data_IF_141462573428
#
_entry.id   IF_141462573428
#
_cell.length_a   1.000
_cell.length_b   1.000
_cell.length_c   1.000
_cell.angle_alpha   90.00
_cell.angle_beta   90.00
_cell.angle_gamma   90.00
#
_symmetry.space_group_name_H-M   'P 1'
#
loop_
_entity.id
_entity.type
_entity.pdbx_description
1 polymer ?
#
# COMPACT_ATOMS: atom_id res chain seq x y z
N UNK A 1 35.87 18.53 45.08
CA UNK A 1 36.49 17.53 44.11
C UNK A 1 34.95 16.85 45.30
N UNK A 2 34.26 16.86 45.11
CA UNK A 2 33.30 15.72 46.05
C UNK A 2 31.74 16.02 45.72
N UNK A 3 31.12 15.35 44.67
CA UNK A 3 29.97 14.83 44.43
C UNK A 3 29.76 13.63 44.25
N UNK A 4 30.13 12.70 44.82
CA UNK A 4 29.86 11.23 44.07
C UNK A 4 28.81 10.52 45.05
N UNK A 5 27.57 9.85 44.54
CA UNK A 5 26.74 9.23 45.64
C UNK A 5 25.49 9.63 46.25
N UNK A 6 25.39 10.71 46.05
CA UNK A 6 24.01 10.83 46.84
C UNK A 6 22.72 11.03 46.14
N UNK A 7 22.49 10.44 44.88
CA UNK A 7 21.12 10.82 44.13
C UNK A 7 20.14 9.37 43.87
N UNK A 8 20.99 8.74 44.40
CA UNK A 8 20.11 6.81 44.74
C UNK A 8 19.16 6.22 45.98
N UNK A 9 18.83 7.35 46.48
CA UNK A 9 17.71 7.35 47.50
C UNK A 9 16.67 7.96 47.56
N UNK A 10 16.12 8.20 46.29
CA UNK A 10 14.87 8.79 46.39
C UNK A 10 13.91 7.28 47.53
N UNK A 11 13.15 7.89 48.28
CA UNK A 11 12.12 6.70 48.64
C UNK A 11 11.05 6.65 47.72
N UNK A 12 10.54 5.31 47.62
CA UNK A 12 9.89 4.89 47.05
C UNK A 12 8.27 5.64 47.20
N UNK A 13 8.29 6.30 48.43
CA UNK A 13 7.26 7.58 48.26
C UNK A 13 7.13 8.82 47.43
N UNK A 14 8.17 9.22 47.26
CA UNK A 14 8.22 9.82 46.34
C UNK A 14 7.70 10.13 44.81
N UNK A 15 8.18 8.94 44.72
CA UNK A 15 7.80 8.20 43.23
C UNK A 15 6.25 8.11 42.75
N UNK A 16 5.64 7.73 43.71
CA UNK A 16 4.11 7.33 43.40
C UNK A 16 3.47 8.87 44.21
N UNK A 17 3.67 9.75 44.68
CA UNK A 17 3.25 11.15 44.82
C UNK A 17 3.32 11.63 42.93
N UNK A 18 4.34 11.94 42.48
CA UNK A 18 4.70 12.12 41.14
C UNK A 18 3.76 11.10 40.05
N UNK A 19 3.61 9.81 40.40
CA UNK A 19 2.88 9.55 39.60
C UNK A 19 1.44 9.73 39.88
N UNK A 20 0.96 10.02 40.30
CA UNK A 20 -0.64 10.33 40.98
C UNK A 20 -1.06 11.72 40.45
N UNK A 21 -0.12 12.72 39.86
CA UNK A 21 -0.65 13.66 38.51
C UNK A 21 -0.64 13.34 37.31
N UNK A 22 -0.27 12.10 36.74
CA UNK A 22 -0.46 11.67 35.58
C UNK A 22 -1.76 10.67 35.13
N UNK A 23 -2.35 10.50 36.38
CA UNK A 23 -2.86 9.76 36.33
C UNK A 23 -4.94 10.24 35.63
N UNK A 24 -5.44 9.82 34.59
CA UNK A 24 -6.17 10.38 33.79
C UNK A 24 -7.63 10.23 34.62
N UNK A 25 -7.98 10.71 35.24
CA UNK A 25 -9.44 10.93 36.08
C UNK A 25 -10.68 10.61 35.18
N UNK A 26 -10.86 11.20 34.47
CA UNK A 26 -11.84 11.37 32.80
C UNK A 26 -11.44 11.57 32.03
N UNK A 27 -12.57 10.64 30.74
CA UNK A 27 -12.24 11.43 29.49
C UNK A 27 -10.89 9.95 29.11
N UNK A 28 -10.86 10.12 27.16
CA UNK A 28 -10.01 9.38 26.60
C UNK A 28 -8.61 9.59 26.78
N UNK A 29 -7.65 8.32 27.45
CA UNK A 29 -6.39 9.21 27.76
C UNK A 29 -5.64 9.14 26.17
N UNK A 30 -5.85 8.65 24.66
CA UNK A 30 -5.03 9.45 23.47
C UNK A 30 -5.66 10.37 23.32
N UNK A 31 -6.17 10.80 23.91
CA UNK A 31 -6.72 12.36 23.33
C UNK A 31 -5.78 13.79 23.85
N UNK A 32 -5.25 14.55 23.34
CA UNK A 32 -4.33 15.80 24.10
C UNK A 32 -5.28 16.43 24.38
N UNK A 33 -6.24 17.25 23.38
CA UNK A 33 -7.02 18.44 23.46
C UNK A 33 -8.15 17.97 22.49
N UNK A 34 -9.50 19.07 22.97
CA UNK A 34 -10.39 19.01 22.30
C UNK A 34 -10.43 20.39 21.46
N UNK A 35 -10.84 21.32 20.35
CA UNK A 35 -10.83 22.54 20.52
C UNK A 35 -12.63 22.57 19.27
N UNK A 36 -13.37 23.74 19.95
CA UNK A 36 -14.76 23.82 19.18
C UNK A 36 -14.90 24.38 18.64
N UNK A 37 -15.08 24.12 17.17
CA UNK A 37 -15.10 25.38 15.90
C UNK A 37 -16.22 25.81 15.45
N UNK A 38 -16.59 27.24 15.59
CA UNK A 38 -18.15 27.00 15.36
C UNK A 38 -18.29 27.66 13.11
N UNK A 39 -18.81 26.86 12.76
CA UNK A 39 -19.07 27.10 11.22
C UNK A 39 -20.46 27.94 11.36
N UNK A 40 -20.13 28.91 10.46
CA UNK A 40 -20.71 29.69 10.46
C UNK A 40 -21.60 29.81 8.15
N UNK A 41 -20.63 29.10 7.66
CA UNK A 41 -21.04 29.11 6.10
C UNK A 41 -22.63 28.24 6.21
N UNK A 42 -23.10 28.25 6.71
CA UNK A 42 -24.51 27.09 6.45
C UNK A 42 -25.97 28.16 6.84
N UNK A 43 -25.48 29.22 7.65
CA UNK A 43 -26.65 30.46 7.51
C UNK A 43 -27.68 29.74 9.45
N UNK A 44 -26.69 28.76 9.63
CA UNK A 44 -27.29 28.15 10.59
C UNK A 44 -26.19 27.89 11.90
N UNK A 45 -25.94 28.42 12.63
CA UNK A 45 -24.61 28.10 13.97
C UNK A 45 -24.48 26.89 14.04
N UNK A 46 -22.98 26.09 13.87
CA UNK A 46 -23.37 24.60 14.31
C UNK A 46 -21.84 24.66 14.80
N UNK A 47 -21.36 24.32 16.06
CA UNK A 47 -20.29 23.71 16.25
C UNK A 47 -19.76 22.60 16.01
N UNK A 48 -18.69 22.38 15.47
CA UNK A 48 -17.62 21.06 15.03
C UNK A 48 -16.98 20.79 16.01
N UNK A 49 -16.63 19.85 16.49
CA UNK A 49 -15.64 19.57 17.72
C UNK A 49 -14.55 19.07 16.59
N UNK A 50 -12.76 19.81 16.78
CA UNK A 50 -11.95 19.10 16.53
C UNK A 50 -11.12 18.55 17.67
N UNK A 51 -10.64 17.34 17.59
CA UNK A 51 -10.13 16.52 18.63
C UNK A 51 -8.77 16.21 17.88
N UNK A 52 -7.68 16.57 18.50
CA UNK A 52 -6.43 16.21 18.31
C UNK A 52 -6.35 15.10 19.26
N UNK A 53 -5.83 13.54 18.61
CA UNK A 53 -6.03 12.37 19.47
C UNK A 53 -5.83 11.28 18.30
N UNK A 54 -5.49 9.79 19.00
CA UNK A 54 -4.91 9.14 18.14
C UNK A 54 -6.21 7.38 18.79
N UNK A 55 -7.45 7.78 18.53
CA UNK A 55 -8.70 6.93 19.04
C UNK A 55 -9.96 7.61 18.85
N UNK A 56 -10.18 7.28 17.61
CA UNK A 56 -11.49 7.63 16.15
C UNK A 56 -12.59 6.98 16.95
N UNK A 57 -12.05 5.15 17.10
CA UNK A 57 -12.99 4.73 17.75
C UNK A 57 -14.02 4.95 19.35
N UNK A 58 -12.84 5.06 20.19
CA UNK A 58 -13.60 5.85 21.54
C UNK A 58 -14.33 7.23 21.52
N UNK A 59 -13.88 8.28 20.24
CA UNK A 59 -14.34 9.01 19.88
C UNK A 59 -15.93 9.37 19.51
N UNK A 60 -16.26 8.13 18.35
CA UNK A 60 -17.51 7.83 18.00
C UNK A 60 -18.19 7.04 18.72
N UNK A 61 -17.74 6.48 19.66
CA UNK A 61 -18.49 5.88 20.41
C UNK A 61 -19.24 6.87 21.95
N UNK A 62 -18.83 8.14 21.68
CA UNK A 62 -18.60 8.77 22.81
C UNK A 62 -20.20 9.42 23.06
N UNK A 63 -21.35 9.35 24.02
CA UNK A 63 -22.66 10.06 24.14
C UNK A 63 -22.49 11.64 23.48
N UNK A 64 -23.80 12.37 22.70
CA UNK A 64 -23.47 13.40 22.03
C UNK A 64 -22.34 13.42 20.58
N UNK A 65 -21.88 12.43 20.28
CA UNK A 65 -21.11 12.39 19.02
C UNK A 65 -21.91 12.35 18.10
N UNK A 66 -21.69 12.91 16.67
CA UNK A 66 -22.10 11.71 15.77
C UNK A 66 -21.35 10.95 15.32
N UNK A 67 -21.29 9.93 14.99
CA UNK A 67 -20.63 8.84 14.50
C UNK A 67 -20.43 8.59 13.42
N UNK A 68 -21.18 8.67 12.38
CA UNK A 68 -21.24 8.60 11.36
C UNK A 68 -20.79 9.63 10.55
N UNK A 69 -20.55 11.05 11.12
CA UNK A 69 -19.83 12.05 10.14
C UNK A 69 -18.64 12.33 10.95
N UNK A 70 -18.23 11.18 11.80
CA UNK A 70 -16.81 12.20 12.51
C UNK A 70 -16.02 11.04 11.43
N UNK A 71 -14.52 11.80 10.91
CA UNK A 71 -13.52 11.39 9.98
C UNK A 71 -12.24 12.00 10.93
N UNK A 72 -11.53 11.46 10.64
CA UNK A 72 -9.98 11.00 11.19
C UNK A 72 -8.92 11.52 10.00
N UNK A 73 -7.31 12.35 10.32
CA UNK A 73 -6.52 12.70 9.12
C UNK A 73 -5.40 11.03 9.34
N UNK A 74 -5.84 9.89 10.02
CA UNK A 74 -4.49 9.09 10.52
C UNK A 74 -5.42 7.47 9.65
N UNK A 75 -4.89 7.33 7.96
CA UNK A 75 -5.34 6.69 7.36
C UNK A 75 -5.26 5.29 8.16
N UNK A 76 -4.02 4.57 8.86
CA UNK A 76 -4.29 3.66 9.68
C UNK A 76 -5.62 3.17 10.73
N UNK A 77 -5.69 4.31 11.78
CA UNK A 77 -6.82 3.91 12.15
C UNK A 77 -7.91 4.30 11.81
N UNK A 78 -8.46 4.89 10.57
CA UNK A 78 -9.59 4.90 9.84
C UNK A 78 -9.76 2.87 9.37
N UNK A 79 -8.47 2.54 8.72
CA UNK A 79 -8.66 1.39 8.26
C UNK A 79 -8.74 -0.10 9.53
N UNK A 80 -8.46 0.63 10.58
CA UNK A 80 -8.77 -0.52 11.65
C UNK A 80 -10.19 -0.22 12.34
N UNK A 81 -10.70 0.97 12.13
CA UNK A 81 -12.34 1.19 12.75
C UNK A 81 -13.31 1.27 11.93
N UNK A 82 -13.31 1.76 10.56
CA UNK A 82 -14.28 1.54 9.25
C UNK A 82 -13.90 0.14 8.10
N UNK A 83 -12.47 0.00 8.28
CA UNK A 83 -12.18 -0.93 7.30
C UNK A 83 -10.99 -0.13 5.56
N UNK A 84 -11.22 -0.99 4.97
CA UNK A 84 -10.06 -0.62 3.42
C UNK A 84 -10.64 0.66 2.91
N UNK A 85 -12.05 0.28 2.84
CA UNK A 85 -12.54 1.56 1.77
C UNK A 85 -13.25 2.40 2.61
N UNK A 86 -12.71 2.76 3.77
CA UNK A 86 -12.85 3.90 3.95
C UNK A 86 -11.66 4.26 4.04
N UNK A 87 -10.44 3.86 4.59
CA UNK A 87 -8.99 4.54 4.25
C UNK A 87 -8.65 4.45 3.16
N UNK A 88 -9.36 4.32 1.87
CA UNK A 88 -9.08 4.51 0.26
C UNK A 88 -9.32 5.72 0.14
N UNK A 89 -10.81 5.86 0.79
CA UNK A 89 -11.40 7.36 0.36
C UNK A 89 -10.37 8.74 1.05
N UNK A 90 -10.29 8.29 2.67
CA UNK A 90 -9.47 9.28 3.41
C UNK A 90 -8.75 9.61 2.75
N UNK A 91 -7.33 8.74 2.00
CA UNK A 91 -6.00 8.50 1.47
C UNK A 91 -6.26 9.63 0.02
N UNK A 92 -7.85 9.74 -0.85
CA UNK A 92 -7.86 10.48 -1.70
C UNK A 92 -8.35 11.84 -1.07
N UNK A 93 -9.30 11.92 0.08
CA UNK A 93 -9.68 13.14 0.51
C UNK A 93 -8.33 13.92 1.34
N UNK A 94 -7.57 13.31 2.08
CA UNK A 94 -6.55 14.34 2.36
C UNK A 94 -5.02 14.58 1.66
N UNK A 95 -5.01 13.81 0.18
CA UNK A 95 -3.95 14.48 -0.52
C UNK A 95 -4.72 15.69 -1.69
N UNK A 96 -6.06 14.95 -1.81
CA UNK A 96 -6.94 16.35 -2.16
C UNK A 96 -6.84 17.79 -1.93
N UNK A 97 -6.81 17.58 -0.42
CA UNK A 97 -7.07 18.67 0.88
C UNK A 97 -5.68 19.08 0.39
N UNK A 98 -4.50 18.37 1.15
CA UNK A 98 -3.37 18.82 1.20
C UNK A 98 -2.85 19.99 -0.15
N UNK A 99 -3.20 19.33 -1.66
CA UNK A 99 -2.87 20.14 -2.81
C UNK A 99 -3.51 21.49 -3.35
N UNK A 100 -4.90 21.12 -2.84
CA UNK A 100 -5.45 22.24 -3.29
C UNK A 100 -5.24 23.68 -2.46
N UNK A 101 -5.02 23.60 -1.11
CA UNK A 101 -4.47 23.98 0.10
C UNK A 101 -2.68 25.10 -0.55
N UNK A 102 -2.06 24.07 -1.21
CA UNK A 102 -0.81 24.83 -1.76
C UNK A 102 -1.39 25.58 -2.94
N UNK A 103 -2.43 25.37 -3.63
CA UNK A 103 -2.97 25.93 -4.88
C UNK A 103 -2.94 25.21 -6.04
N UNK A 104 -2.06 23.70 -6.00
CA UNK A 104 -1.95 22.74 -6.73
C UNK A 104 -3.34 21.88 -7.41
N UNK A 105 -3.65 21.72 -8.70
CA UNK A 105 -4.49 20.99 -8.91
C UNK A 105 -4.48 19.99 -9.96
N UNK A 106 -5.28 18.86 -8.88
CA UNK A 106 -4.39 17.32 -9.98
C UNK A 106 -6.26 17.09 -10.09
N UNK A 107 -5.97 16.28 -11.19
CA UNK A 107 -6.86 15.58 -11.81
C UNK A 107 -7.51 13.93 -10.62
N UNK A 108 -8.68 14.14 -9.67
CA UNK A 108 -8.77 13.27 -9.39
C UNK A 108 -8.63 11.57 -9.91
N UNK A 109 -8.42 11.58 -11.23
CA UNK A 109 -7.96 10.42 -11.58
C UNK A 109 -6.89 9.92 -11.03
N UNK A 110 -6.05 10.74 -10.80
CA UNK A 110 -4.33 10.57 -10.48
C UNK A 110 -4.52 9.50 -9.07
N UNK A 111 -5.23 10.95 -8.22
CA UNK A 111 -5.02 10.30 -6.70
C UNK A 111 -5.99 9.17 -6.06
N UNK A 112 -6.87 8.75 -7.23
CA UNK A 112 -7.58 7.40 -6.98
C UNK A 112 -7.09 6.05 -7.45
N UNK A 113 -6.27 6.39 -8.63
CA UNK A 113 -5.55 5.31 -9.03
C UNK A 113 -4.15 5.30 -8.04
N UNK A 114 -3.80 6.00 -7.22
CA UNK A 114 -2.57 5.70 -5.89
C UNK A 114 -3.28 5.07 -4.73
N UNK A 115 -4.65 5.94 -4.57
CA UNK A 115 -5.14 5.14 -3.38
C UNK A 115 -5.35 3.69 -3.69
N UNK A 116 -5.54 3.09 -4.82
CA UNK A 116 -6.29 1.81 -5.18
C UNK A 116 -4.71 1.30 -5.18
N UNK A 117 -3.73 1.60 -5.98
CA UNK A 117 -2.70 0.92 -5.66
C UNK A 117 -2.29 0.67 -3.98
N UNK A 118 -2.09 1.30 -3.14
CA UNK A 118 -1.87 1.43 -1.76
C UNK A 118 -2.88 0.29 -1.00
N UNK A 119 -4.33 0.05 -1.43
CA UNK A 119 -5.52 -0.63 -0.81
C UNK A 119 -5.99 -1.79 -1.34
N UNK A 120 -5.05 -2.13 -2.40
CA UNK A 120 -5.63 -3.08 -3.22
C UNK A 120 -5.30 -5.01 -2.92
N UNK A 121 -4.66 -4.86 -1.79
CA UNK A 121 -4.14 -6.16 -0.99
C UNK A 121 -5.18 -6.32 0.54
N UNK A 122 -6.17 -5.41 0.33
CA UNK A 122 -6.74 -5.34 1.68
C UNK A 122 -6.06 -5.07 2.76
N UNK A 123 -5.12 -4.18 2.69
CA UNK A 123 -4.31 -4.00 3.84
C UNK A 123 -3.78 -2.06 3.23
N UNK A 124 -3.76 -1.17 4.19
CA UNK A 124 -2.73 0.04 3.60
C UNK A 124 -1.08 0.23 3.75
N UNK A 125 -0.95 -0.32 2.27
CA UNK A 125 0.52 -0.33 1.98
C UNK A 125 1.20 1.14 1.48
N UNK A 126 2.48 1.48 2.52
CA UNK A 126 2.84 2.92 1.61
C UNK A 126 3.80 2.12 0.83
N UNK A 127 4.41 3.72 -0.17
CA UNK A 127 5.31 3.53 -1.02
C UNK A 127 6.60 3.71 -0.59
N UNK A 128 6.71 2.98 0.23
CA UNK A 128 8.56 2.57 0.84
C UNK A 128 8.64 0.84 0.94
N UNK A 129 10.24 0.51 0.88
CA UNK A 129 10.59 -0.59 0.88
C UNK A 129 10.17 -1.79 1.27
N UNK A 130 9.51 -1.81 2.58
CA UNK A 130 8.81 -2.75 3.25
C UNK A 130 7.16 -3.06 2.71
N UNK A 131 6.42 -2.02 1.90
CA UNK A 131 5.17 -1.87 1.04
C UNK A 131 5.38 -2.09 0.36
N UNK A 132 6.38 -1.85 -0.61
CA UNK A 132 6.84 -2.46 -2.15
C UNK A 132 7.39 -3.62 -2.14
N UNK A 133 8.16 -4.29 -1.08
CA UNK A 133 8.11 -5.76 -1.11
C UNK A 133 7.09 -6.63 -0.95
N UNK A 134 6.13 -6.22 -0.56
CA UNK A 134 4.41 -6.35 0.06
C UNK A 134 3.67 -6.55 -1.11
N UNK A 135 3.89 -5.34 -2.51
CA UNK A 135 3.15 -5.06 -3.46
C UNK A 135 3.72 -6.21 -4.79
N UNK A 136 5.25 -5.92 -4.57
CA UNK A 136 5.33 -6.75 -6.07
C UNK A 136 6.89 -8.12 -6.13
N UNK A 137 6.54 -8.90 -6.47
CA UNK A 137 7.48 -10.13 -6.28
C UNK A 137 8.71 -10.03 -7.36
N UNK A 138 9.08 -9.23 -7.96
CA UNK A 138 10.00 -9.58 -9.04
C UNK A 138 11.45 -8.98 -7.82
N UNK A 139 12.48 -10.38 -7.88
CA UNK A 139 13.57 -9.74 -7.14
C UNK A 139 14.74 -8.52 -7.94
N UNK A 140 14.74 -8.70 -9.35
CA UNK A 140 15.49 -7.71 -9.71
C UNK A 140 14.69 -6.65 -9.62
N UNK A 141 13.45 -5.97 -9.74
CA UNK A 141 12.91 -4.48 -9.57
C UNK A 141 12.94 -4.40 -7.83
N UNK A 142 12.97 -5.12 -7.09
CA UNK A 142 12.98 -4.80 -5.59
C UNK A 142 14.74 -4.51 -5.70
N UNK A 143 15.48 -5.21 -6.03
CA UNK A 143 17.12 -5.07 -5.89
C UNK A 143 18.08 -3.53 -6.44
N UNK A 144 16.74 -3.15 -7.36
CA UNK A 144 16.57 -1.88 -8.35
C UNK A 144 16.55 -0.62 -7.41
N UNK A 145 15.51 -1.02 -6.14
CA UNK A 145 15.07 0.13 -5.07
C UNK A 145 16.29 0.23 -4.07
N UNK A 146 16.03 -0.61 -3.15
CA UNK A 146 16.99 -0.31 -1.79
C UNK A 146 17.66 -1.84 -1.62
N UNK A 147 18.15 -2.08 -0.41
CA UNK A 147 18.88 -3.12 -0.29
C UNK A 147 18.86 -4.44 -1.03
N UNK A 148 19.53 -3.65 -2.49
CA UNK A 148 20.53 -5.27 -3.63
C UNK A 148 21.24 -6.23 -2.70
N UNK A 149 21.81 -6.16 -2.32
CA UNK A 149 22.65 -7.34 -1.29
C UNK A 149 21.53 -8.33 -0.64
N UNK A 150 20.73 -7.46 0.08
CA UNK A 150 19.77 -8.47 0.94
C UNK A 150 18.92 -9.13 -0.20
N UNK A 151 18.45 -8.44 -1.26
CA UNK A 151 17.03 -9.06 -1.75
C UNK A 151 17.89 -10.01 -2.91
N UNK A 152 19.24 -10.10 -3.30
CA UNK A 152 19.88 -10.73 -4.39
C UNK A 152 20.19 -12.48 -3.69
N UNK A 153 20.70 -12.19 -2.02
CA UNK A 153 21.51 -13.24 -1.35
C UNK A 153 19.70 -13.83 -0.86
N UNK A 154 19.10 -13.56 -0.23
CA UNK A 154 17.83 -14.15 -0.15
C UNK A 154 17.05 -14.66 -1.21
N UNK A 155 17.25 -14.31 -2.60
CA UNK A 155 16.83 -14.67 -3.94
C UNK A 155 17.57 -16.42 -3.89
N UNK A 156 18.69 -15.92 -3.99
CA UNK A 156 19.81 -16.96 -4.16
C UNK A 156 19.43 -18.45 -3.27
N UNK A 157 19.49 -17.91 -1.91
CA UNK A 157 19.19 -18.80 -0.77
C UNK A 157 17.81 -19.33 -1.05
N UNK A 158 16.77 -18.92 -1.46
CA UNK A 158 15.66 -19.36 -1.45
C UNK A 158 15.19 -20.05 -2.97
N UNK A 159 16.46 -19.99 -3.74
CA UNK A 159 16.27 -20.35 -5.77
C UNK A 159 15.14 -19.57 -5.60
N UNK A 160 14.47 -18.76 -5.34
CA UNK A 160 13.54 -18.10 -6.04
C UNK A 160 13.59 -17.69 -7.85
N UNK A 161 12.63 -17.80 -8.61
CA UNK A 161 12.63 -17.90 -10.35
C UNK A 161 11.80 -16.49 -10.39
N UNK A 162 12.93 -15.50 -10.90
CA UNK A 162 12.09 -13.88 -11.39
C UNK A 162 11.35 -14.32 -12.43
N UNK A 163 10.26 -13.34 -13.04
CA UNK A 163 9.74 -13.68 -14.35
C UNK A 163 9.70 -12.26 -14.54
N UNK A 164 10.28 -11.90 -15.75
CA UNK A 164 11.15 -10.96 -16.18
C UNK A 164 10.04 -9.89 -17.38
N UNK A 165 9.02 -9.33 -16.19
CA UNK A 165 7.98 -9.17 -17.09
C UNK A 165 7.53 -7.55 -16.88
N UNK A 166 7.85 -7.51 -15.61
CA UNK A 166 8.15 -6.26 -15.57
C UNK A 166 8.69 -4.99 -16.23
N UNK A 167 8.70 -3.57 -15.81
CA UNK A 167 9.20 -2.63 -16.68
C UNK A 167 10.37 -2.04 -16.33
N UNK A 168 10.95 -2.66 -15.42
CA UNK A 168 12.36 -2.33 -14.63
C UNK A 168 13.19 -3.75 -14.69
N UNK A 169 13.11 -4.70 -14.68
CA UNK A 169 13.55 -6.20 -15.11
C UNK A 169 13.58 -6.15 -16.73
N UNK A 170 12.75 -6.46 -17.56
CA UNK A 170 13.00 -5.58 -18.69
C UNK A 170 13.55 -4.70 -19.22
N UNK A 171 13.87 -3.69 -19.00
CA UNK A 171 14.81 -2.67 -19.15
C UNK A 171 16.29 -3.53 -18.76
N UNK A 172 16.70 -3.93 -17.28
CA UNK A 172 18.27 -4.59 -17.18
C UNK A 172 18.33 -5.65 -17.85
N UNK A 173 17.47 -5.99 -18.66
CA UNK A 173 17.68 -7.54 -19.60
C UNK A 173 17.82 -7.33 -20.56
N UNK A 174 17.64 -5.80 -21.50
CA UNK A 174 17.65 -5.59 -22.47
C UNK A 174 16.34 -6.30 -23.70
N UNK A 175 14.73 -6.35 -22.86
CA UNK A 175 14.10 -6.94 -23.46
C UNK A 175 13.05 -5.60 -23.73
N UNK A 176 12.19 -5.80 -24.98
CA UNK A 176 11.13 -4.72 -24.79
C UNK A 176 10.19 -5.50 -23.68
N UNK A 177 9.61 -4.21 -23.31
CA UNK A 177 9.03 -4.27 -22.44
C UNK A 177 7.13 -4.55 -22.55
N UNK A 178 6.41 -4.78 -21.87
CA UNK A 178 4.98 -5.06 -22.64
C UNK A 178 3.85 -4.12 -22.40
N UNK A 179 4.04 -2.83 -21.71
CA UNK A 179 3.18 -2.00 -21.72
C UNK A 179 3.41 -1.22 -23.30
N UNK A 180 2.51 -0.37 -23.34
CA UNK A 180 2.52 0.59 -24.73
C UNK A 180 2.32 -0.15 -25.93
N UNK A 181 3.49 -0.13 -26.57
CA UNK A 181 3.60 -0.34 -27.76
C UNK A 181 4.46 -1.94 -27.86
N UNK A 182 4.93 -2.70 -27.13
CA UNK A 182 4.79 -3.61 -26.79
C UNK A 182 3.70 -5.10 -26.65
N UNK A 183 2.53 -4.24 -25.79
CA UNK A 183 1.10 -4.92 -25.45
C UNK A 183 0.98 -5.72 -26.98
N UNK A 184 0.84 -5.75 -27.92
CA UNK A 184 0.41 -6.35 -29.03
C UNK A 184 1.56 -6.97 -30.21
N UNK A 185 1.64 -7.54 -30.53
CA UNK A 185 2.49 -8.66 -31.69
C UNK A 185 1.73 -7.88 -33.09
N UNK A 186 2.49 -7.55 -33.94
CA UNK A 186 2.00 -7.74 -35.63
C UNK A 186 2.59 -8.83 -36.07
N UNK A 187 1.36 -9.30 -37.00
CA UNK A 187 1.39 -10.86 -37.65
C UNK A 187 1.31 -10.01 -39.31
N UNK A 188 2.05 -10.51 -40.22
CA UNK A 188 2.36 -10.39 -41.65
C UNK A 188 1.29 -10.94 -42.19
N UNK A 189 -0.03 -9.99 -42.44
CA UNK A 189 -1.06 -10.82 -43.59
C UNK A 189 -0.26 -11.17 -44.67
N UNK A 190 0.47 -12.40 -44.96
CA UNK A 190 0.91 -12.98 -45.95
C UNK A 190 0.11 -13.53 -47.11
N UNK A 191 -0.39 -13.31 -48.29
CA UNK A 191 -1.36 -14.42 -48.64
C UNK A 191 -0.92 -15.85 -48.99
N UNK A 192 -0.71 -16.65 -47.84
CA UNK A 192 -0.08 -18.04 -47.53
C UNK A 192 -1.23 -18.78 -46.84
N UNK A 193 -1.49 -20.10 -48.03
CA UNK A 193 -1.88 -20.95 -47.12
C UNK A 193 -1.67 -21.63 -46.32
N UNK A 194 -2.37 -22.06 -45.05
CA UNK A 194 -1.67 -22.19 -44.06
C UNK A 194 -1.64 -23.86 -43.89
N UNK A 195 -2.32 -24.30 -44.66
CA UNK A 195 -2.37 -26.12 -45.07
C UNK A 195 -2.07 -26.54 -46.09
N UNK A 196 -0.92 -26.34 -47.07
CA UNK A 196 -0.35 -26.24 -48.39
C UNK A 196 -0.97 -28.10 -48.76
N UNK A 197 -1.47 -28.45 -49.31
CA UNK A 197 -1.28 -30.00 -49.83
C UNK A 197 0.10 -30.48 -50.05
N UNK A 198 0.04 -31.83 -49.09
CA UNK A 198 1.09 -32.33 -49.28
C UNK A 198 1.41 -32.99 -50.18
N UNK A 199 2.80 -33.21 -50.52
CA UNK A 199 2.47 -34.92 -51.43
C UNK A 199 2.65 -35.99 -50.51
N UNK A 200 1.76 -37.01 -51.22
CA UNK A 200 1.95 -38.44 -50.64
C UNK A 200 3.31 -38.93 -50.15
N UNK A 201 3.66 -39.93 -49.81
CA UNK A 201 4.58 -40.40 -49.79
C UNK A 201 5.03 -41.45 -50.50
N UNK A 202 5.90 -41.70 -50.98
CA UNK A 202 5.57 -43.06 -52.10
C UNK A 202 6.32 -44.63 -51.48
N UNK A 203 6.86 -44.30 -50.53
CA UNK A 203 7.19 -45.43 -49.91
C UNK A 203 7.35 -45.70 -48.76
N UNK A 204 6.55 -45.03 -47.82
CA UNK A 204 6.63 -44.82 -46.54
C UNK A 204 4.89 -44.38 -46.44
N UNK A 205 4.21 -46.11 -46.84
CA UNK A 205 2.36 -46.15 -46.58
C UNK A 205 2.72 -47.70 -45.94
N UNK A 206 1.54 -46.71 -45.02
CA UNK A 206 1.10 -48.11 -44.12
C UNK A 206 0.45 -49.42 -44.80
N UNK A 207 0.89 -49.86 -46.35
CA UNK A 207 0.18 -50.33 -46.99
C UNK A 207 1.55 -51.54 -47.50
N UNK A 208 2.42 -50.72 -47.63
CA UNK A 208 3.99 -51.82 -47.53
C UNK A 208 4.35 -52.52 -46.55
N UNK A 209 4.68 -51.53 -45.17
CA UNK A 209 5.45 -51.44 -44.07
C UNK A 209 4.37 -52.35 -42.94
N UNK A 210 4.07 -53.99 -43.23
CA UNK A 210 3.71 -53.99 -42.09
C UNK A 210 5.23 -54.62 -40.94
N UNK A 211 4.80 -54.54 -39.58
CA UNK A 211 5.62 -54.56 -38.44
C UNK A 211 6.07 -55.89 -38.78
N UNK A 212 7.41 -55.95 -38.33
CA UNK A 212 8.20 -57.25 -38.71
C UNK A 212 8.50 -58.21 -37.27
N UNK A 213 7.45 -57.91 -36.13
CA UNK A 213 7.32 -58.46 -34.27
C UNK A 213 6.13 -58.49 -34.18
N UNK A 214 5.72 -59.52 -34.22
CA UNK A 214 4.62 -60.55 -33.06
C UNK A 214 4.97 -60.28 -31.64
#
# INVERSE_FOLDING_TARGET
MAQTLSSFLLTPQNSTWALLNLVVVQGIPEVSRAVIHIDEQSGKEKFKLLVEGDNLRAVMATHGVKGTRTTSNNTYEVEKTLGIEAARTTIINEIQYTMVNHGMSIDRRHVMLLSDLMTYKGEVLGITRFGLAKMKESVLMLASFEKTADHLFDAAYFGQKDSVCGVSECIIMGIPMNIGTGLFKLLHKADRDPNPPRRPLIFDTNEFHIPLVT
#
